data_IF_209611361195
#
_entry.id   IF_209611361195
#
_cell.length_a   1.000
_cell.length_b   1.000
_cell.length_c   1.000
_cell.angle_alpha   90.00
_cell.angle_beta   90.00
_cell.angle_gamma   90.00
#
_symmetry.space_group_name_H-M   'P 1'
#
loop_
_entity.id
_entity.type
_entity.pdbx_description
1 polymer ?
#
# COMPACT_ATOMS: atom_id res chain seq x y z
N UNK A 1 -0.25 14.64 -3.14
CA UNK A 1 -0.47 13.20 -3.24
C UNK A 1 0.21 12.26 -2.93
N UNK A 2 1.68 12.03 -3.67
CA UNK A 2 2.92 10.83 -3.17
C UNK A 2 3.20 11.22 -1.85
N UNK A 3 3.58 12.44 -1.39
CA UNK A 3 3.82 12.70 -0.19
C UNK A 3 2.81 12.76 0.77
N UNK A 4 1.66 12.96 0.84
CA UNK A 4 0.66 12.85 1.45
C UNK A 4 0.43 11.57 1.74
N UNK A 5 0.56 10.50 0.86
CA UNK A 5 0.31 9.06 0.83
C UNK A 5 1.62 8.48 1.72
N UNK A 6 2.88 8.86 1.40
CA UNK A 6 3.99 9.13 2.39
C UNK A 6 4.03 8.72 4.08
N UNK A 7 3.60 10.14 4.31
CA UNK A 7 3.50 10.58 5.33
C UNK A 7 1.89 10.50 6.34
N UNK A 8 0.94 9.56 5.50
CA UNK A 8 0.04 9.50 5.70
C UNK A 8 -1.23 10.31 6.49
N UNK A 9 -1.36 11.48 5.56
CA UNK A 9 -1.67 12.85 5.27
C UNK A 9 -3.14 12.63 4.85
N UNK A 10 -4.26 12.89 5.67
CA UNK A 10 -5.70 12.80 5.17
C UNK A 10 -5.85 13.90 4.00
N UNK A 11 -6.10 13.05 2.98
CA UNK A 11 -6.00 13.84 1.86
C UNK A 11 -7.28 14.21 1.36
N UNK A 12 -8.45 14.20 2.08
CA UNK A 12 -9.96 14.56 2.17
C UNK A 12 -10.28 15.68 2.15
N UNK A 13 -9.25 16.39 3.40
CA UNK A 13 -8.83 17.59 3.90
C UNK A 13 -8.47 18.76 2.71
N UNK A 14 -7.80 18.41 1.88
CA UNK A 14 -7.65 19.49 0.49
C UNK A 14 -9.16 19.26 -0.24
N UNK A 15 -9.60 18.05 -0.48
CA UNK A 15 -11.37 18.13 -1.74
C UNK A 15 -12.29 18.47 -0.77
N UNK A 16 -12.05 18.49 0.77
CA UNK A 16 -13.18 18.88 1.67
C UNK A 16 -14.14 20.28 0.71
N UNK A 17 -13.72 21.27 -0.13
CA UNK A 17 -14.79 21.83 -0.76
C UNK A 17 -14.95 21.21 -1.92
N UNK A 18 -15.16 20.29 -2.30
CA UNK A 18 -15.16 19.49 -3.29
C UNK A 18 -16.76 17.97 -3.04
N UNK A 19 -16.03 17.81 -1.97
CA UNK A 19 -16.62 16.36 -1.33
C UNK A 19 -17.81 16.10 -0.09
N UNK A 20 -17.66 17.65 0.44
CA UNK A 20 -18.46 17.34 1.35
C UNK A 20 -17.84 16.87 2.80
N UNK A 21 -18.70 17.32 4.11
CA UNK A 21 -17.89 16.69 5.21
C UNK A 21 -18.26 14.85 4.86
N UNK A 22 -17.53 14.50 4.79
CA UNK A 22 -17.79 12.62 4.71
C UNK A 22 -17.84 12.20 5.54
N UNK A 23 -19.31 11.38 6.30
CA UNK A 23 -19.92 11.07 7.14
C UNK A 23 -19.42 10.03 7.92
N UNK A 24 -19.31 10.42 9.03
CA UNK A 24 -18.23 9.43 9.95
C UNK A 24 -17.17 9.31 10.16
N UNK A 25 -16.21 10.13 10.97
CA UNK A 25 -14.88 10.72 10.79
C UNK A 25 -13.93 10.64 11.86
N UNK A 26 -13.90 9.05 12.52
CA UNK A 26 -12.76 8.94 13.41
C UNK A 26 -12.22 7.42 12.95
N UNK A 27 -12.25 6.64 12.07
CA UNK A 27 -11.66 5.00 11.36
C UNK A 27 -11.00 5.08 10.08
N UNK A 28 -10.84 6.45 9.67
CA UNK A 28 -10.50 6.68 8.52
C UNK A 28 -8.67 6.74 8.45
N UNK A 29 -8.26 5.62 7.76
CA UNK A 29 -7.21 4.99 7.33
C UNK A 29 -6.25 5.78 5.93
N UNK A 30 -5.07 6.47 6.38
CA UNK A 30 -4.69 6.91 4.85
C UNK A 30 -3.43 6.62 4.56
N UNK A 31 -2.85 6.79 3.26
CA UNK A 31 -1.44 6.63 3.26
C UNK A 31 -0.77 4.93 3.59
N UNK A 32 0.38 4.87 3.66
CA UNK A 32 1.02 3.70 4.22
C UNK A 32 -0.04 3.32 5.37
N UNK A 33 -0.18 4.11 6.35
CA UNK A 33 -1.52 3.73 7.77
C UNK A 33 -2.50 2.37 7.64
N UNK A 34 -2.57 2.07 6.20
CA UNK A 34 -2.99 0.99 5.50
C UNK A 34 -2.27 -0.18 5.65
N UNK A 35 -1.29 -0.58 5.81
CA UNK A 35 -0.93 -1.50 6.35
C UNK A 35 -0.90 -1.78 8.22
N UNK A 36 -0.81 -0.62 8.70
CA UNK A 36 -1.06 -0.76 9.97
C UNK A 36 -3.01 -1.30 10.52
N UNK A 37 -3.73 -0.74 9.81
CA UNK A 37 -5.17 -1.55 9.73
C UNK A 37 -5.52 -2.46 9.24
N UNK A 38 -4.70 -3.12 8.27
CA UNK A 38 -4.92 -4.62 8.15
C UNK A 38 -4.17 -5.05 8.98
N UNK A 39 -2.87 -4.90 9.53
CA UNK A 39 -3.04 -5.99 10.78
C UNK A 39 -3.20 -5.93 11.88
N UNK A 40 -3.97 -5.07 12.17
CA UNK A 40 -4.77 -4.34 13.38
C UNK A 40 -6.16 -5.82 13.02
N UNK A 41 -6.57 -5.54 11.66
CA UNK A 41 -8.08 -6.75 11.11
C UNK A 41 -7.55 -7.96 11.45
N UNK A 42 -6.28 -8.25 10.83
CA UNK A 42 -5.99 -9.58 10.68
C UNK A 42 -5.53 -10.17 11.86
N UNK A 43 -5.08 -9.13 13.04
CA UNK A 43 -4.67 -10.09 14.45
C UNK A 43 -6.21 -10.12 15.58
N UNK A 44 -7.25 -9.79 14.44
CA UNK A 44 -8.68 -9.68 15.57
C UNK A 44 -8.92 -11.41 15.52
N UNK A 45 -9.58 -11.74 16.72
CA UNK A 45 -10.28 -13.31 17.00
C UNK A 45 -11.08 -13.33 16.14
N UNK A 46 -12.09 -12.82 15.18
CA UNK A 46 -12.66 -12.64 14.58
C UNK A 46 -12.97 -12.08 13.27
N UNK A 47 -12.00 -12.51 12.48
CA UNK A 47 -11.51 -11.44 11.26
C UNK A 47 -12.86 -11.08 10.21
N UNK A 48 -13.09 -10.27 10.14
CA UNK A 48 -13.77 -9.32 8.84
C UNK A 48 -14.02 -9.54 7.49
N UNK A 49 -14.79 -10.03 6.76
CA UNK A 49 -14.67 -10.66 5.28
C UNK A 49 -14.37 -9.58 4.93
N UNK A 50 -14.55 -8.30 5.06
CA UNK A 50 -14.21 -6.88 4.68
C UNK A 50 -12.36 -7.32 4.35
N UNK A 51 -11.96 -7.39 5.75
CA UNK A 51 -10.48 -8.10 5.63
C UNK A 51 -9.54 -8.44 4.06
N UNK A 52 -10.51 -9.30 3.62
CA UNK A 52 -9.86 -10.18 2.28
C UNK A 52 -10.20 -9.27 0.76
N UNK A 53 -11.02 -8.50 1.02
CA UNK A 53 -11.57 -7.27 -0.05
C UNK A 53 -10.46 -6.02 0.16
N UNK A 54 -9.95 -5.67 1.76
CA UNK A 54 -8.70 -4.40 1.73
C UNK A 54 -7.65 -4.88 1.55
N UNK A 55 -7.13 -6.47 1.08
CA UNK A 55 -6.20 -7.08 0.95
C UNK A 55 -5.95 -7.07 -0.28
N UNK A 56 -7.24 -7.34 -1.16
CA UNK A 56 -7.41 -7.35 -2.88
C UNK A 56 -7.28 -6.23 -3.20
N UNK A 57 -7.55 -5.35 -2.62
CA UNK A 57 -7.86 -3.54 -2.73
C UNK A 57 -5.99 -3.07 -2.61
N UNK A 58 -5.49 -3.59 -1.50
CA UNK A 58 -4.12 -3.20 -1.57
C UNK A 58 -3.16 -3.87 -2.60
N UNK A 59 -3.37 -4.96 -3.14
CA UNK A 59 -2.51 -6.04 -4.38
C UNK A 59 -2.93 -4.80 -6.04
N UNK A 60 -4.49 -4.70 -5.93
CA UNK A 60 -4.08 -3.88 -7.17
C UNK A 60 -4.07 -2.45 -6.90
N UNK A 61 -3.68 -1.72 -5.89
CA UNK A 61 -3.23 -0.73 -5.64
C UNK A 61 -1.47 -0.46 -6.14
N UNK A 62 -1.09 -1.54 -5.56
CA UNK A 62 0.84 -2.12 -5.39
C UNK A 62 0.71 -2.01 -7.36
N UNK A 63 0.06 -2.94 -8.07
CA UNK A 63 -0.15 -3.14 -9.18
C UNK A 63 -0.09 -1.97 -9.91
N UNK A 64 -1.04 -1.06 -9.49
CA UNK A 64 -1.17 0.79 -10.29
C UNK A 64 0.31 1.23 -10.06
N UNK A 65 0.44 0.98 -8.78
CA UNK A 65 1.92 1.86 -8.72
C UNK A 65 3.13 1.14 -9.30
N UNK A 66 3.20 0.20 -9.60
CA UNK A 66 4.10 -0.58 -10.60
C UNK A 66 4.35 -0.28 -11.74
N UNK A 67 2.88 -0.01 -12.43
CA UNK A 67 2.61 0.36 -14.09
C UNK A 67 2.81 1.74 -13.86
N UNK A 68 2.67 2.63 -13.17
CA UNK A 68 2.72 4.18 -12.79
C UNK A 68 4.47 4.72 -12.73
N UNK A 69 5.10 3.53 -12.22
CA UNK A 69 6.31 4.04 -12.44
C UNK A 69 7.22 3.36 -13.39
N UNK A 70 6.63 2.31 -13.99
CA UNK A 70 7.18 1.92 -14.75
C UNK A 70 6.85 3.39 -16.24
N UNK A 71 5.98 3.39 -16.46
CA UNK A 71 5.32 4.43 -17.52
C UNK A 71 6.03 5.63 -16.95
N UNK A 72 6.37 5.95 -15.95
CA UNK A 72 7.40 7.18 -15.70
C UNK A 72 8.59 7.02 -16.27
N UNK A 73 9.11 6.07 -15.74
CA UNK A 73 10.51 5.05 -16.62
C UNK A 73 10.89 5.60 -17.61
N UNK A 74 9.94 4.77 -18.68
CA UNK A 74 9.87 4.39 -19.79
C UNK A 74 10.04 5.85 -20.78
N UNK A 75 9.02 6.90 -19.80
CA UNK A 75 9.01 8.04 -20.74
C UNK A 75 10.09 9.29 -20.24
N UNK A 76 11.04 8.80 -19.59
CA UNK A 76 12.13 9.55 -19.53
C UNK A 76 11.69 10.67 -18.02
N UNK A 77 10.05 10.85 -17.71
CA UNK A 77 9.94 11.48 -16.25
C UNK A 77 10.76 11.44 -15.11
N UNK A 78 11.05 10.17 -14.88
CA UNK A 78 11.81 9.93 -14.14
C UNK A 78 13.73 9.47 -14.07
N UNK A 79 14.49 9.93 -13.87
CA UNK A 79 16.06 9.19 -13.88
C UNK A 79 16.11 8.14 -12.55
N UNK A 80 15.56 6.69 -12.82
CA UNK A 80 15.58 5.66 -11.60
C UNK A 80 16.15 4.32 -12.43
N UNK A 81 16.79 4.09 -11.51
CA UNK A 81 17.62 2.73 -11.81
C UNK A 81 16.62 1.82 -12.49
N UNK A 82 17.11 1.02 -12.89
CA UNK A 82 16.18 -0.46 -12.92
C UNK A 82 16.02 -1.25 -11.72
N UNK A 83 16.95 -1.02 -10.58
CA UNK A 83 17.00 -1.34 -8.89
C UNK A 83 15.41 -0.46 -8.19
N UNK A 84 14.96 0.63 -8.22
CA UNK A 84 13.87 1.33 -8.38
C UNK A 84 12.42 0.29 -8.33
N UNK A 85 12.66 0.42 -10.03
CA UNK A 85 11.62 -0.25 -10.80
C UNK A 85 11.07 -2.16 -9.87
N UNK A 86 12.45 -2.61 -10.01
CA UNK A 86 11.94 -3.53 -9.34
C UNK A 86 12.01 -4.31 -8.01
N UNK A 87 12.14 -2.97 -7.11
CA UNK A 87 11.62 -2.80 -6.17
C UNK A 87 9.82 -2.68 -5.60
N UNK A 88 9.37 -2.00 -6.43
CA UNK A 88 7.60 -1.70 -7.17
C UNK A 88 7.37 -3.17 -7.20
N UNK A 89 7.96 -3.71 -8.41
CA UNK A 89 7.71 -5.13 -8.65
C UNK A 89 7.76 -6.14 -7.41
N UNK A 90 8.97 -5.81 -6.78
CA UNK A 90 8.63 -6.83 -5.34
C UNK A 90 7.17 -6.84 -4.38
N UNK A 91 7.05 -5.00 -4.71
CA UNK A 91 5.99 -5.03 -3.08
C UNK A 91 5.16 -5.72 -4.11
N UNK A 92 4.43 -5.72 -5.33
CA UNK A 92 3.41 -6.12 -6.11
C UNK A 92 3.24 -7.23 -6.06
N UNK A 93 4.64 -8.54 -5.91
CA UNK A 93 4.32 -9.70 -6.04
C UNK A 93 4.06 -10.10 -4.30
N UNK A 94 4.75 -9.61 -3.60
CA UNK A 94 4.51 -10.03 -2.06
C UNK A 94 3.17 -9.27 -1.83
N UNK A 95 2.56 -8.27 -2.29
CA UNK A 95 1.36 -7.91 -1.93
C UNK A 95 0.07 -8.76 -2.54
N UNK A 96 0.43 -9.66 -3.57
CA UNK A 96 -0.18 -10.65 -4.41
C UNK A 96 -0.09 -11.85 -3.23
N UNK A 97 0.80 -12.31 -2.78
CA UNK A 97 1.70 -13.67 -2.01
C UNK A 97 0.55 -13.20 -0.85
N UNK A 98 0.64 -11.99 0.12
CA UNK A 98 -0.08 -11.90 1.36
C UNK A 98 -1.58 -11.99 0.71
N UNK A 99 -2.07 -11.47 -0.17
CA UNK A 99 -3.26 -11.59 -0.53
C UNK A 99 -4.01 -13.30 -0.47
N UNK A 100 -2.84 -14.08 -1.08
CA UNK A 100 -3.46 -15.55 -1.77
C UNK A 100 -2.86 -16.55 -0.43
N UNK A 101 -2.11 -16.31 0.44
CA UNK A 101 -1.91 -16.72 1.98
C UNK A 101 -3.51 -16.35 2.37
N UNK A 102 -3.84 -15.40 3.05
CA UNK A 102 -4.97 -14.96 3.44
C UNK A 102 -5.60 -16.05 2.38
N UNK A 103 -6.25 -15.89 1.76
CA UNK A 103 -7.45 -16.64 0.93
C UNK A 103 -7.10 -18.28 1.23
N UNK A 104 -6.07 -18.74 0.99
CA UNK A 104 -5.54 -20.04 1.74
C UNK A 104 -6.07 -20.07 3.24
N UNK A 105 -5.39 -19.71 3.85
CA UNK A 105 -5.71 -19.69 5.47
C UNK A 105 -7.30 -19.98 5.46
N UNK A 106 -8.34 -18.49 4.96
CA UNK A 106 -9.87 -18.76 5.09
C UNK A 106 -10.45 -20.18 4.72
N UNK A 107 -9.29 -20.88 3.78
CA UNK A 107 -10.22 -21.81 3.83
C UNK A 107 -9.53 -23.39 4.60
N UNK A 108 -8.37 -22.65 5.00
CA UNK A 108 -7.90 -23.89 5.76
C UNK A 108 -7.64 -23.27 7.23
N UNK A 109 -8.00 -24.10 8.39
CA UNK A 109 -7.78 -23.59 9.76
C UNK A 109 -6.75 -23.17 10.49
N UNK A 110 -5.16 -23.56 9.10
CA UNK A 110 -3.91 -23.12 9.78
C UNK A 110 -4.01 -21.90 9.39
N UNK A 111 -3.92 -20.64 10.22
CA UNK A 111 -3.78 -19.46 10.06
C UNK A 111 -2.70 -18.91 11.29
N UNK A 112 -1.68 -18.68 9.81
CA UNK A 112 -0.33 -18.26 10.65
C UNK A 112 -0.38 -16.89 10.83
N UNK A 113 -1.72 -16.05 11.88
CA UNK A 113 -1.31 -14.78 12.25
C UNK A 113 0.43 -13.97 11.65
N UNK A 114 0.77 -14.55 12.47
CA UNK A 114 2.64 -13.60 12.60
C UNK A 114 3.50 -13.57 11.31
N UNK A 115 3.14 -14.37 10.09
CA UNK A 115 3.61 -14.69 9.41
C UNK A 115 3.03 -13.62 8.32
N UNK A 116 2.13 -13.33 8.01
CA UNK A 116 1.26 -12.42 7.24
C UNK A 116 1.72 -11.03 7.99
N UNK A 117 1.77 -10.61 8.90
CA UNK A 117 1.80 -9.52 10.22
C UNK A 117 3.65 -9.36 9.48
N UNK A 118 4.21 -9.95 9.78
CA UNK A 118 5.50 -10.05 9.06
C UNK A 118 5.63 -9.14 7.86
N UNK A 119 5.15 -10.00 6.76
CA UNK A 119 4.72 -9.97 5.67
C UNK A 119 4.69 -8.67 5.24
N UNK A 120 3.23 -8.25 5.78
CA UNK A 120 2.77 -6.96 5.64
C UNK A 120 3.52 -5.48 5.87
N UNK A 121 4.48 -5.69 7.48
CA UNK A 121 5.65 -4.68 8.06
C UNK A 121 6.66 -4.70 6.68
N UNK A 122 7.04 -5.87 6.21
CA UNK A 122 8.79 -6.09 5.28
C UNK A 122 8.12 -5.14 3.82
N UNK A 123 6.79 -5.15 3.60
CA UNK A 123 5.94 -4.74 2.05
C UNK A 123 5.88 -3.18 2.57
N UNK A 124 5.65 -2.44 3.79
CA UNK A 124 5.42 -1.32 4.16
C UNK A 124 6.82 -0.68 4.24
N UNK A 125 7.65 -1.35 5.09
CA UNK A 125 8.80 -0.80 4.91
C UNK A 125 9.99 -0.78 3.62
N UNK A 126 9.61 -1.76 2.58
CA UNK A 126 10.25 -1.35 1.58
C UNK A 126 9.32 0.01 0.49
N UNK A 127 8.35 -0.37 0.95
CA UNK A 127 7.29 0.70 -0.21
C UNK A 127 7.37 2.19 0.58
N UNK A 128 8.23 2.31 1.91
CA UNK A 128 8.31 3.61 2.58
C UNK A 128 9.39 3.91 1.89
N UNK A 129 10.69 3.19 1.63
CA UNK A 129 12.09 3.99 1.34
C UNK A 129 11.88 3.92 -0.06
N UNK A 130 11.12 3.46 -1.16
CA UNK A 130 10.91 3.33 -2.40
C UNK A 130 9.84 4.45 -2.76
N UNK A 131 9.04 5.51 -2.00
CA UNK A 131 8.57 6.00 -2.26
C UNK A 131 9.07 7.33 -1.87
N UNK A 132 10.21 7.47 -0.93
CA UNK A 132 10.93 8.57 -0.67
C UNK A 132 12.24 8.64 -1.74
N UNK A 133 12.82 7.63 -2.22
CA UNK A 133 13.29 7.47 -3.48
C UNK A 133 12.88 8.33 -4.76
N UNK A 134 11.43 7.41 -4.57
CA UNK A 134 10.96 8.01 -5.73
C UNK A 134 10.26 9.76 -6.08
N UNK A 135 9.95 10.10 -4.47
CA UNK A 135 9.75 11.19 -4.71
C UNK A 135 11.11 12.40 -4.42
N UNK A 136 12.56 12.29 -4.25
CA UNK A 136 13.48 12.56 -4.24
C UNK A 136 14.13 13.21 -5.88
N UNK A 137 13.87 11.73 -6.60
CA UNK A 137 13.89 11.93 -8.20
C UNK A 137 13.14 12.87 -8.67
N UNK A 138 12.00 13.63 -8.49
CA UNK A 138 11.40 14.49 -8.95
C UNK A 138 11.84 15.85 -8.47
N UNK A 139 12.78 16.10 -7.85
CA UNK A 139 12.98 17.19 -7.04
C UNK A 139 14.51 17.58 -7.44
N UNK A 140 15.32 16.59 -8.04
CA UNK A 140 17.03 16.66 -8.78
C UNK A 140 16.33 17.56 -10.01
N UNK A 141 15.65 17.41 -10.79
CA UNK A 141 15.46 18.10 -12.00
C UNK A 141 14.55 19.66 -12.24
N UNK A 142 14.67 20.21 -10.61
CA UNK A 142 14.26 21.46 -10.68
C UNK A 142 15.42 22.35 -10.08
#
# INVERSE_FOLDING_TARGET
LLRDYLYERDTSNRYRAFEGPLPGSDDRTWGLEVYSSLIRAINQIKISPVTLRSLHALYEHKRLMTMRVNYLYSNKFIESSSKLIGFFEQIENESLLIRNLFIKYSLNDNFERANLTARLTEVRNLEENCLSVLIDSFYKEL
#
